data_IF_418214687964
#
_entry.id   IF_418214687964
#
_cell.length_a   1.000
_cell.length_b   1.000
_cell.length_c   1.000
_cell.angle_alpha   90.00
_cell.angle_beta   90.00
_cell.angle_gamma   90.00
#
_symmetry.space_group_name_H-M   'P 1'
#
loop_
_entity.id
_entity.type
_entity.pdbx_description
1 polymer ?
#
# COMPACT_ATOMS: atom_id res chain seq x y z
N UNK A 1 42.77 -44.56 -17.45
CA UNK A 1 43.35 -42.95 -16.86
C UNK A 1 41.89 -43.43 -15.26
N UNK A 2 41.64 -43.49 -14.91
CA UNK A 2 40.21 -44.21 -13.53
C UNK A 2 40.13 -42.77 -12.83
N UNK A 3 39.17 -42.27 -13.30
CA UNK A 3 38.70 -40.82 -12.21
C UNK A 3 37.60 -41.33 -11.16
N UNK A 4 37.98 -40.85 -9.56
CA UNK A 4 36.60 -41.19 -8.80
C UNK A 4 36.02 -39.79 -8.46
N UNK A 5 34.99 -39.97 -8.45
CA UNK A 5 33.82 -38.79 -8.04
C UNK A 5 32.81 -39.06 -6.64
N UNK A 6 33.35 -38.67 -5.45
CA UNK A 6 32.68 -38.69 -4.78
C UNK A 6 31.40 -37.46 -4.38
N UNK A 7 30.18 -37.18 -4.38
CA UNK A 7 29.38 -36.45 -4.17
C UNK A 7 29.07 -36.32 -2.64
N UNK A 8 29.22 -35.07 -2.19
CA UNK A 8 28.33 -34.54 -0.46
C UNK A 8 27.44 -33.64 -0.82
N UNK A 9 25.89 -34.23 -0.36
CA UNK A 9 25.05 -33.20 -0.37
C UNK A 9 24.62 -32.98 0.85
N UNK A 10 25.04 -31.04 0.98
CA UNK A 10 24.67 -30.53 1.60
C UNK A 10 23.58 -29.72 1.87
N UNK A 11 22.81 -29.59 2.84
CA UNK A 11 21.34 -28.67 2.76
C UNK A 11 21.76 -27.49 1.73
N UNK A 12 22.59 -26.88 1.62
CA UNK A 12 22.83 -25.90 0.96
C UNK A 12 24.22 -25.67 -0.48
N UNK A 13 24.70 -26.76 -0.57
CA UNK A 13 25.83 -26.88 -1.20
C UNK A 13 25.91 -28.36 -2.34
N UNK A 14 26.21 -28.21 -3.38
CA UNK A 14 26.89 -30.18 -3.77
C UNK A 14 28.34 -29.65 -4.01
N UNK A 15 28.76 -30.42 -3.37
CA UNK A 15 30.19 -30.17 -3.51
C UNK A 15 30.77 -31.47 -4.43
N UNK A 16 31.68 -31.62 -5.28
CA UNK A 16 31.94 -32.71 -6.14
C UNK A 16 33.36 -32.58 -6.31
N UNK A 17 34.00 -33.37 -5.90
CA UNK A 17 35.45 -33.62 -5.70
C UNK A 17 36.16 -34.92 -6.59
N UNK A 18 37.13 -34.64 -7.97
CA UNK A 18 37.41 -35.30 -8.66
C UNK A 18 39.07 -35.21 -8.97
N UNK A 19 39.27 -36.30 -8.27
CA UNK A 19 40.78 -36.70 -8.36
C UNK A 19 41.21 -37.41 -9.56
N UNK A 20 42.33 -36.52 -10.25
CA UNK A 20 43.07 -36.04 -11.70
C UNK A 20 44.45 -36.38 -10.93
N UNK A 21 45.02 -37.77 -12.08
CA UNK A 21 46.71 -37.54 -11.59
C UNK A 21 47.46 -37.07 -10.30
N UNK A 22 46.99 -37.24 -9.37
CA UNK A 22 47.44 -37.03 -7.46
C UNK A 22 46.75 -35.50 -7.29
N UNK A 23 46.20 -34.95 -7.97
CA UNK A 23 45.90 -33.86 -7.20
C UNK A 23 43.98 -33.27 -7.36
N UNK A 24 43.76 -32.97 -6.25
CA UNK A 24 42.44 -33.09 -6.01
C UNK A 24 41.32 -31.55 -6.21
N UNK A 25 40.23 -31.74 -7.06
CA UNK A 25 39.69 -30.39 -7.31
C UNK A 25 38.44 -30.44 -6.96
N UNK A 26 37.96 -29.51 -6.47
CA UNK A 26 36.61 -29.19 -5.62
C UNK A 26 35.76 -28.13 -6.40
N UNK A 27 34.29 -28.71 -7.60
CA UNK A 27 33.63 -28.08 -7.65
C UNK A 27 32.46 -27.75 -6.98
N UNK A 28 31.72 -26.10 -6.88
CA UNK A 28 30.82 -26.21 -5.41
C UNK A 28 30.02 -25.25 -6.00
N UNK A 29 28.69 -25.86 -6.33
CA UNK A 29 27.72 -25.22 -6.97
C UNK A 29 26.58 -24.46 -5.93
N UNK A 30 26.43 -23.21 -6.12
CA UNK A 30 25.25 -22.56 -5.15
C UNK A 30 24.52 -21.79 -5.62
N UNK A 31 23.30 -23.13 -5.59
CA UNK A 31 22.23 -22.74 -5.75
C UNK A 31 21.13 -22.25 -4.79
N UNK A 32 21.61 -22.04 -3.84
CA UNK A 32 21.15 -21.20 -2.50
C UNK A 32 21.16 -19.74 -3.43
N UNK A 33 22.21 -18.89 -3.55
CA UNK A 33 21.75 -17.56 -3.80
C UNK A 33 20.57 -17.20 -5.23
N UNK A 34 20.49 -17.99 -6.04
CA UNK A 34 19.68 -17.90 -7.12
C UNK A 34 18.09 -17.99 -6.82
N UNK A 35 18.17 -19.00 -6.23
CA UNK A 35 16.66 -19.24 -5.69
C UNK A 35 16.14 -18.30 -4.60
N UNK A 36 17.03 -17.29 -3.70
CA UNK A 36 16.71 -16.46 -2.76
C UNK A 36 16.53 -15.15 -3.53
N UNK A 37 17.49 -14.98 -4.80
CA UNK A 37 17.35 -13.49 -5.81
C UNK A 37 16.08 -13.82 -6.36
N UNK A 38 15.58 -15.10 -6.88
CA UNK A 38 13.81 -15.42 -7.29
C UNK A 38 12.84 -15.41 -6.50
N UNK A 39 13.10 -15.74 -5.22
CA UNK A 39 11.89 -15.45 -3.99
C UNK A 39 11.69 -14.14 -3.70
N UNK A 40 13.07 -13.49 -4.17
CA UNK A 40 12.74 -11.68 -3.37
C UNK A 40 12.16 -10.94 -5.01
N UNK A 41 12.13 -11.45 -6.47
CA UNK A 41 11.40 -11.38 -7.08
C UNK A 41 10.07 -11.12 -7.43
N UNK A 42 9.43 -12.44 -6.76
CA UNK A 42 8.02 -12.74 -6.91
C UNK A 42 7.42 -11.96 -5.77
N UNK A 43 8.09 -11.69 -4.81
CA UNK A 43 7.34 -10.71 -3.59
C UNK A 43 6.95 -9.55 -3.93
N UNK A 44 7.86 -8.78 -5.24
CA UNK A 44 7.24 -7.31 -5.51
C UNK A 44 6.27 -7.32 -6.31
N UNK A 45 5.60 -8.92 -7.00
CA UNK A 45 4.03 -8.60 -7.80
C UNK A 45 3.06 -8.33 -6.30
N UNK A 46 3.03 -7.10 -5.86
CA UNK A 46 1.92 -6.24 -4.80
C UNK A 46 1.11 -5.57 -5.77
N UNK A 47 -0.06 -6.57 -6.53
CA UNK A 47 -1.08 -6.05 -7.61
C UNK A 47 -1.65 -4.63 -6.93
N UNK A 48 -1.29 -4.10 -6.62
CA UNK A 48 -2.40 -2.66 -6.34
C UNK A 48 -4.10 -2.07 -7.37
N UNK A 49 -4.78 -3.33 -6.35
CA UNK A 49 -5.98 -3.29 -7.11
C UNK A 49 -6.59 -1.93 -6.95
N UNK A 50 -6.50 -1.35 -7.62
CA UNK A 50 -7.07 0.26 -8.05
C UNK A 50 -8.51 -0.24 -7.74
N UNK A 51 -9.21 0.07 -7.10
CA UNK A 51 -10.81 0.01 -7.12
C UNK A 51 -11.29 0.97 -7.75
N UNK A 52 -11.80 0.89 -8.77
CA UNK A 52 -12.61 1.90 -9.36
C UNK A 52 -14.00 2.35 -8.49
N UNK A 53 -13.42 2.83 -7.93
CA UNK A 53 -14.96 3.45 -6.91
C UNK A 53 -16.17 4.04 -7.51
N UNK A 54 -17.30 3.36 -7.24
CA UNK A 54 -18.24 3.46 -7.91
C UNK A 54 -19.21 4.60 -6.82
N UNK A 55 -20.21 5.49 -7.70
CA UNK A 55 -21.11 6.94 -6.82
C UNK A 55 -21.55 6.36 -5.84
N UNK A 56 -21.99 5.02 -5.31
CA UNK A 56 -22.36 4.61 -4.56
C UNK A 56 -21.42 4.12 -2.93
N UNK A 57 -20.14 4.08 -3.43
CA UNK A 57 -19.14 3.78 -2.44
C UNK A 57 -19.28 4.51 -1.23
N UNK A 58 -18.51 4.36 0.13
CA UNK A 58 -18.67 5.28 0.97
C UNK A 58 -17.11 6.07 0.87
N UNK A 59 -17.39 7.69 1.30
CA UNK A 59 -15.44 8.04 1.90
C UNK A 59 -14.77 7.65 2.32
N UNK A 60 -14.08 7.41 1.92
CA UNK A 60 -12.92 7.11 3.42
C UNK A 60 -11.95 8.53 3.73
N UNK A 61 -12.69 8.99 5.07
CA UNK A 61 -12.17 9.92 5.58
C UNK A 61 -11.63 9.26 7.55
N UNK A 62 -10.48 9.22 7.20
CA UNK A 62 -9.39 9.16 8.62
C UNK A 62 -9.86 9.47 9.60
N UNK A 63 -9.89 11.07 9.75
CA UNK A 63 -10.07 11.79 10.75
C UNK A 63 -11.64 11.96 11.00
N UNK A 64 -11.47 11.48 12.41
CA UNK A 64 -12.82 11.46 13.24
C UNK A 64 -14.10 12.53 13.36
N UNK A 65 -12.96 13.46 13.74
CA UNK A 65 -13.38 14.95 13.49
C UNK A 65 -14.11 15.72 12.22
N UNK A 66 -13.19 15.37 11.47
CA UNK A 66 -13.74 15.79 9.78
C UNK A 66 -14.60 15.13 9.48
N UNK A 67 -15.29 13.37 9.91
CA UNK A 67 -15.78 12.77 9.57
C UNK A 67 -16.88 13.20 10.15
N UNK A 68 -16.91 13.73 11.15
CA UNK A 68 -18.08 14.12 12.08
C UNK A 68 -18.89 15.32 11.76
N UNK A 69 -17.70 16.16 11.55
CA UNK A 69 -18.62 17.76 10.33
C UNK A 69 -19.24 17.03 9.34
N UNK A 70 -18.29 16.43 8.33
CA UNK A 70 -18.97 15.88 7.06
C UNK A 70 -20.61 15.47 7.52
N UNK A 71 -20.76 14.23 8.12
CA UNK A 71 -22.09 14.09 8.58
C UNK A 71 -23.09 15.12 9.11
N UNK A 72 -22.86 16.32 9.66
CA UNK A 72 -23.19 17.11 10.40
C UNK A 72 -23.93 17.90 8.93
N UNK A 73 -22.70 18.63 8.01
CA UNK A 73 -23.15 19.49 7.57
C UNK A 73 -23.78 18.76 5.87
N UNK A 74 -23.10 17.60 5.42
CA UNK A 74 -23.80 17.76 4.15
C UNK A 74 -25.11 16.75 4.63
N UNK A 75 -25.41 16.65 3.23
CA UNK A 75 -27.08 15.62 3.27
C UNK A 75 -26.69 14.32 2.76
N UNK A 76 -26.86 13.64 3.37
CA UNK A 76 -26.96 11.83 3.22
C UNK A 76 -27.89 11.15 3.81
N UNK A 77 -27.86 9.95 2.96
CA UNK A 77 -29.03 9.03 2.95
C UNK A 77 -28.44 8.38 4.09
N UNK A 78 -27.28 7.55 5.10
CA UNK A 78 -26.96 7.07 5.57
C UNK A 78 -26.42 7.47 6.96
N UNK A 79 -26.65 7.10 7.97
CA UNK A 79 -26.83 8.19 8.83
C UNK A 79 -24.93 8.09 9.64
N UNK A 80 -24.22 7.28 8.72
CA UNK A 80 -23.00 7.09 9.60
C UNK A 80 -21.71 6.88 8.10
N UNK A 81 -22.39 7.34 7.07
CA UNK A 81 -21.25 7.75 5.52
C UNK A 81 -21.72 8.48 4.96
N UNK A 82 -20.68 8.74 4.01
CA UNK A 82 -20.85 9.93 3.11
C UNK A 82 -20.63 9.10 1.70
N UNK A 83 -22.20 9.14 0.59
CA UNK A 83 -21.02 8.12 -0.61
C UNK A 83 -20.54 9.23 -1.35
N UNK A 84 -19.87 8.59 -1.99
CA UNK A 84 -18.88 9.72 -3.10
C UNK A 84 -19.65 10.45 -4.15
N UNK A 85 -21.00 10.03 -4.56
CA UNK A 85 -22.08 10.73 -5.41
C UNK A 85 -22.72 11.92 -4.10
N UNK A 86 -23.07 11.91 -3.15
CA UNK A 86 -23.21 12.58 -2.19
C UNK A 86 -22.39 13.87 -2.07
N UNK A 87 -20.69 13.46 -2.07
CA UNK A 87 -19.93 14.28 -1.69
C UNK A 87 -19.25 15.61 -2.83
N UNK A 88 -20.03 14.89 -4.16
CA UNK A 88 -19.45 15.25 -5.21
C UNK A 88 -20.48 16.32 -5.77
N UNK A 89 -21.97 15.91 -5.34
CA UNK A 89 -22.84 16.37 -5.50
C UNK A 89 -23.29 17.80 -4.56
N UNK A 90 -22.64 17.68 -3.19
CA UNK A 90 -22.69 19.07 -2.06
C UNK A 90 -22.01 20.20 -2.81
N UNK A 91 -22.80 20.83 -3.18
CA UNK A 91 -22.77 22.34 -3.75
C UNK A 91 -23.15 23.09 -2.40
N UNK A 92 -21.86 24.22 -2.11
CA UNK A 92 -21.93 25.15 -1.25
C UNK A 92 -21.04 25.52 0.15
N UNK A 93 -21.38 26.01 1.18
CA UNK A 93 -20.39 26.08 2.06
C UNK A 93 -20.01 24.84 2.91
N UNK A 94 -19.13 24.36 3.19
CA UNK A 94 -18.52 23.30 4.30
C UNK A 94 -17.37 24.02 5.37
N UNK A 95 -18.47 23.93 6.84
CA UNK A 95 -18.21 24.33 7.58
C UNK A 95 -17.87 23.66 8.46
N UNK A 96 -16.33 23.54 8.57
CA UNK A 96 -15.40 22.68 9.49
C UNK A 96 -14.67 23.36 10.96
N UNK A 97 -15.46 24.36 11.07
CA UNK A 97 -14.58 25.61 11.85
C UNK A 97 -14.48 24.84 12.93
N UNK A 98 -13.47 25.12 14.10
CA UNK A 98 -13.34 24.95 15.28
C UNK A 98 -13.59 23.25 15.77
N UNK A 99 -13.60 22.63 14.74
CA UNK A 99 -13.97 20.85 14.97
C UNK A 99 -12.99 20.20 15.58
N UNK A 100 -11.98 20.82 15.45
CA UNK A 100 -10.43 19.42 16.10
C UNK A 100 -10.09 19.19 15.14
N UNK A 101 -10.23 19.60 13.60
CA UNK A 101 -9.68 18.97 12.35
C UNK A 101 -8.64 18.43 12.48
N UNK A 102 -7.61 17.79 12.20
CA UNK A 102 -6.06 17.53 12.48
C UNK A 102 -5.64 17.05 10.51
N UNK A 103 -6.53 16.51 9.82
CA UNK A 103 -5.79 15.92 8.67
C UNK A 103 -7.45 16.45 7.89
N UNK A 104 -7.44 16.65 6.32
CA UNK A 104 -8.77 16.95 5.48
C UNK A 104 -8.53 16.03 4.36
N UNK A 105 -8.12 14.31 4.68
CA UNK A 105 -7.86 13.89 3.54
C UNK A 105 -9.49 13.33 3.69
N UNK A 106 -9.60 13.24 2.04
CA UNK A 106 -10.73 12.38 1.77
C UNK A 106 -12.08 14.38 1.30
N UNK A 107 -11.43 15.05 1.54
CA UNK A 107 -11.69 16.11 0.81
C UNK A 107 -12.21 16.85 -0.62
N UNK A 108 -11.51 15.58 -1.44
CA UNK A 108 -11.22 15.63 -2.88
C UNK A 108 -12.30 15.48 -3.35
N UNK A 109 -13.21 14.69 -2.62
CA UNK A 109 -14.07 14.10 -3.14
C UNK A 109 -15.54 15.34 -3.55
N UNK A 110 -15.39 16.26 -2.79
CA UNK A 110 -16.14 17.13 -2.31
C UNK A 110 -15.98 18.21 -3.50
N UNK A 111 -16.00 17.92 -4.89
CA UNK A 111 -16.07 18.40 -6.11
C UNK A 111 -16.56 20.02 -6.76
N UNK A 112 -17.80 19.74 -5.85
CA UNK A 112 -18.71 20.94 -6.24
C UNK A 112 -18.52 22.34 -5.02
N UNK A 113 -18.10 22.00 -3.79
CA UNK A 113 -17.63 22.83 -2.49
C UNK A 113 -17.06 23.97 -2.94
N UNK A 114 -17.88 25.13 -3.21
CA UNK A 114 -17.31 26.50 -3.35
C UNK A 114 -16.84 27.53 -2.38
N UNK A 115 -17.45 26.78 -1.41
CA UNK A 115 -16.68 28.16 0.25
C UNK A 115 -16.38 26.71 1.05
N UNK A 116 -14.94 26.67 1.92
CA UNK A 116 -14.69 25.71 2.66
C UNK A 116 -14.08 26.65 3.72
N UNK A 117 -14.94 26.51 5.12
CA UNK A 117 -14.63 26.90 6.52
C UNK A 117 -13.65 25.87 7.47
N UNK A 118 -12.16 25.95 7.50
CA UNK A 118 -11.67 25.23 8.25
C UNK A 118 -10.75 25.86 9.44
N UNK A 119 -11.56 27.08 9.72
CA UNK A 119 -11.02 28.11 11.19
C UNK A 119 -10.58 27.51 12.64
N UNK A 120 -9.53 27.82 13.13
CA UNK A 120 -9.11 27.53 14.54
C UNK A 120 -9.32 26.11 14.69
N UNK A 121 -8.78 25.05 12.95
CA UNK A 121 -8.44 23.65 13.38
C UNK A 121 -6.95 23.20 13.50
N UNK A 122 -6.32 21.95 13.91
CA UNK A 122 -5.14 21.55 13.58
C UNK A 122 -4.29 21.27 12.44
N UNK A 123 -5.06 21.47 11.11
CA UNK A 123 -4.25 21.27 10.08
C UNK A 123 -2.90 21.64 9.61
N UNK A 124 -1.85 20.69 9.04
CA UNK A 124 -0.72 21.43 9.13
C UNK A 124 -0.50 21.56 7.03
N UNK A 125 -1.33 20.29 6.60
CA UNK A 125 -1.08 19.97 5.39
C UNK A 125 -2.39 20.25 4.74
N UNK A 126 -2.52 20.71 3.73
CA UNK A 126 -3.96 21.34 3.07
C UNK A 126 -3.41 20.56 1.15
N UNK A 127 -2.05 20.02 1.06
CA UNK A 127 -1.69 19.67 -0.78
C UNK A 127 -3.02 18.77 -1.04
N UNK A 128 -3.15 19.05 -1.79
CA UNK A 128 -4.27 17.99 -2.98
C UNK A 128 -3.68 16.66 -2.72
#
# INVERSE_FOLDING_TARGET
MRYLVTSFYGLFHIQTSVKVAGSSYTVRTVYGAVLMLLAILASSLIFHSTTYAAPGDPISIPDANFEACVLDEVTHANPTYVTEAEAAAYNGLLDCGQSGVSSVEGLHFFTAVTVLYLLDNSISDLSP
#
